data_IF_676567918270
#
_entry.id   IF_676567918270
#
_cell.length_a   1.000
_cell.length_b   1.000
_cell.length_c   1.000
_cell.angle_alpha   90.00
_cell.angle_beta   90.00
_cell.angle_gamma   90.00
#
_symmetry.space_group_name_H-M   'P 1'
#
loop_
_entity.id
_entity.type
_entity.pdbx_description
1 polymer ?
#
# COMPACT_ATOMS: atom_id res chain seq x y z
N UNK A 1 -13.51 -17.77 -20.52
CA UNK A 1 -12.52 -16.80 -20.22
C UNK A 1 -11.86 -17.17 -20.60
N UNK A 2 -11.02 -15.93 -20.93
CA UNK A 2 -9.45 -16.16 -21.18
C UNK A 2 -8.92 -14.96 -20.14
N UNK A 3 -7.20 -15.39 -20.17
CA UNK A 3 -6.51 -14.93 -19.25
C UNK A 3 -6.05 -13.76 -18.88
N UNK A 4 -6.83 -12.78 -20.06
CA UNK A 4 -6.90 -11.57 -19.75
C UNK A 4 -8.25 -11.39 -18.97
N UNK A 5 -9.26 -11.52 -19.07
CA UNK A 5 -10.90 -11.34 -18.54
C UNK A 5 -10.43 -11.40 -17.03
N UNK A 6 -9.77 -12.66 -16.69
CA UNK A 6 -9.47 -12.85 -15.59
C UNK A 6 -8.34 -12.02 -14.75
N UNK A 7 -7.46 -11.20 -15.71
CA UNK A 7 -6.45 -10.10 -14.63
C UNK A 7 -7.15 -9.47 -14.77
N UNK A 8 -7.74 -8.57 -15.82
CA UNK A 8 -8.83 -7.36 -15.98
C UNK A 8 -9.96 -6.98 -15.12
N UNK A 9 -10.63 -8.16 -14.68
CA UNK A 9 -11.74 -8.55 -13.74
C UNK A 9 -10.93 -8.79 -12.88
N UNK A 10 -11.17 -10.38 -12.65
CA UNK A 10 -11.38 -11.14 -11.40
C UNK A 10 -10.84 -10.82 -10.15
N UNK A 11 -9.11 -10.31 -10.76
CA UNK A 11 -8.53 -10.26 -9.68
C UNK A 11 -8.63 -8.75 -9.08
N UNK A 12 -9.11 -7.16 -10.05
CA UNK A 12 -9.33 -6.50 -9.07
C UNK A 12 -10.18 -6.53 -8.02
N UNK A 13 -11.33 -7.13 -8.60
CA UNK A 13 -12.79 -7.13 -8.23
C UNK A 13 -12.77 -8.25 -6.86
N UNK A 14 -11.34 -9.08 -6.64
CA UNK A 14 -11.02 -9.28 -5.18
C UNK A 14 -10.84 -9.00 -3.95
N UNK A 15 -10.64 -7.37 -4.23
CA UNK A 15 -10.51 -6.30 -3.16
C UNK A 15 -11.90 -5.86 -2.52
N UNK A 16 -12.87 -6.14 -3.22
CA UNK A 16 -13.94 -6.07 -2.72
C UNK A 16 -14.42 -7.07 -1.50
N UNK A 17 -13.92 -8.07 -1.37
CA UNK A 17 -14.06 -9.01 -0.33
C UNK A 17 -13.57 -8.57 1.02
N UNK A 18 -12.34 -8.05 1.11
CA UNK A 18 -11.94 -7.81 2.29
C UNK A 18 -12.73 -6.27 2.47
N UNK A 19 -13.01 -5.29 1.99
CA UNK A 19 -13.45 -4.32 2.04
C UNK A 19 -15.30 -4.39 2.32
N UNK A 20 -15.72 -5.62 2.36
CA UNK A 20 -17.24 -5.68 2.70
C UNK A 20 -16.81 -6.14 3.98
N UNK A 21 -16.07 -6.96 4.10
CA UNK A 21 -16.06 -7.40 5.47
C UNK A 21 -15.68 -6.86 6.24
N UNK A 22 -14.69 -5.65 6.07
CA UNK A 22 -13.94 -4.62 7.36
C UNK A 22 -15.12 -3.52 7.10
N UNK A 23 -15.87 -2.87 5.86
CA UNK A 23 -16.97 -2.20 6.36
C UNK A 23 -18.22 -2.84 7.36
N UNK A 24 -18.53 -3.65 7.40
CA UNK A 24 -19.53 -4.46 8.18
C UNK A 24 -18.84 -4.73 9.86
N UNK A 25 -17.29 -4.47 10.24
CA UNK A 25 -17.44 -4.44 11.14
C UNK A 25 -16.02 -3.42 11.44
N UNK A 26 -16.83 -2.01 10.86
CA UNK A 26 -16.06 -0.52 10.68
C UNK A 26 -16.15 -0.28 12.61
N UNK A 27 -16.80 -0.13 13.31
CA UNK A 27 -16.99 0.51 14.28
C UNK A 27 -16.00 -0.34 15.57
N UNK A 28 -15.61 -1.68 14.99
CA UNK A 28 -15.11 -2.48 16.01
C UNK A 28 -13.44 -2.06 15.74
N UNK A 29 -12.77 -1.82 14.32
CA UNK A 29 -11.41 -1.98 14.18
C UNK A 29 -10.68 -0.98 14.42
N UNK A 30 -9.89 -1.43 15.02
CA UNK A 30 -8.20 -1.08 15.63
C UNK A 30 -7.82 0.36 14.42
N UNK A 31 -7.49 1.33 14.63
CA UNK A 31 -6.85 2.52 13.94
C UNK A 31 -6.33 2.37 12.63
N UNK A 32 -5.14 1.10 12.82
CA UNK A 32 -4.11 0.37 11.73
C UNK A 32 -5.35 0.07 10.36
N UNK A 33 -6.39 -1.16 11.05
CA UNK A 33 -7.15 -1.73 10.12
C UNK A 33 -8.37 -0.42 9.53
N UNK A 34 -8.63 0.43 10.52
CA UNK A 34 -9.30 1.69 9.51
C UNK A 34 -8.46 2.21 8.15
N UNK A 35 -6.94 2.20 8.68
CA UNK A 35 -6.59 3.14 7.36
C UNK A 35 -6.05 2.18 6.52
N UNK A 36 -6.01 0.50 6.72
CA UNK A 36 -6.10 0.08 5.58
C UNK A 36 -7.08 -0.25 4.67
N UNK A 37 -8.50 0.11 5.01
CA UNK A 37 -9.54 -0.08 5.02
C UNK A 37 -9.62 1.02 4.17
N UNK A 38 -9.01 2.68 4.23
CA UNK A 38 -8.77 3.82 3.57
C UNK A 38 -8.22 3.12 2.13
N UNK A 39 -6.97 2.34 2.76
CA UNK A 39 -6.10 2.08 1.33
C UNK A 39 -7.14 1.26 0.62
N UNK A 40 -6.99 0.15 0.59
CA UNK A 40 -8.09 -0.72 -0.04
C UNK A 40 -8.99 0.18 -0.89
N UNK A 41 -10.09 0.65 0.18
CA UNK A 41 -10.87 1.82 -1.10
C UNK A 41 -10.40 2.37 -1.92
N UNK A 42 -9.46 3.18 -1.80
CA UNK A 42 -8.79 3.99 -2.50
C UNK A 42 -8.16 3.63 -4.27
N UNK A 43 -7.39 2.32 -3.48
CA UNK A 43 -6.91 1.23 -4.32
C UNK A 43 -8.23 0.73 -5.63
N UNK A 44 -9.40 0.28 -4.99
CA UNK A 44 -10.45 0.07 -5.86
C UNK A 44 -10.70 1.38 -7.00
N UNK A 45 -10.89 3.00 -6.02
CA UNK A 45 -11.17 4.02 -6.87
C UNK A 45 -10.25 4.16 -7.92
N UNK A 46 -9.13 4.44 -7.56
CA UNK A 46 -7.76 4.58 -8.59
C UNK A 46 -8.00 3.39 -9.58
N UNK A 47 -7.74 1.84 -9.28
CA UNK A 47 -8.29 0.61 -10.79
C UNK A 47 -9.38 0.51 -11.07
N UNK A 48 -10.38 1.16 -10.97
CA UNK A 48 -11.84 1.44 -11.30
C UNK A 48 -11.83 2.52 -12.73
N UNK A 49 -10.91 3.40 -11.84
CA UNK A 49 -10.25 4.91 -13.10
C UNK A 49 -9.87 4.31 -14.15
N UNK A 50 -8.78 3.97 -14.21
CA UNK A 50 -7.35 3.36 -14.44
C UNK A 50 -8.12 2.24 -15.45
N UNK A 51 -9.38 1.68 -15.41
CA UNK A 51 -10.16 0.59 -16.34
C UNK A 51 -10.65 1.63 -17.09
N UNK A 52 -11.82 2.46 -16.58
CA UNK A 52 -12.69 3.27 -17.51
C UNK A 52 -11.78 4.07 -18.22
N UNK A 53 -10.94 5.10 -18.45
CA UNK A 53 -9.92 5.20 -18.91
C UNK A 53 -9.31 4.84 -20.19
N UNK A 54 -8.92 3.59 -19.91
CA UNK A 54 -8.18 2.61 -20.84
C UNK A 54 -9.38 1.99 -21.85
N UNK A 55 -10.56 1.62 -21.56
CA UNK A 55 -11.65 1.41 -22.30
C UNK A 55 -11.77 2.41 -22.97
N UNK A 56 -12.44 3.89 -22.77
CA UNK A 56 -12.05 4.78 -23.32
C UNK A 56 -10.79 5.25 -24.54
N UNK A 57 -9.72 4.46 -24.34
CA UNK A 57 -8.64 4.58 -25.49
C UNK A 57 -7.92 5.98 -24.75
N UNK A 58 -7.93 6.48 -23.58
CA UNK A 58 -7.50 7.64 -22.78
C UNK A 58 -6.18 7.27 -21.72
N UNK A 59 -5.11 8.01 -21.81
CA UNK A 59 -4.02 8.11 -21.06
C UNK A 59 -3.71 7.43 -19.84
N UNK A 60 -3.92 6.53 -19.26
CA UNK A 60 -3.94 6.20 -17.65
C UNK A 60 -2.88 6.21 -17.05
N UNK A 61 -1.24 6.43 -17.00
CA UNK A 61 -0.41 5.98 -16.65
C UNK A 61 0.04 7.62 -15.70
N UNK A 62 -0.89 8.53 -15.38
CA UNK A 62 -0.70 9.25 -14.55
C UNK A 62 -0.86 9.33 -13.41
N UNK A 63 -2.12 8.62 -13.41
CA UNK A 63 -3.00 7.98 -12.14
C UNK A 63 -1.66 7.15 -11.14
N UNK A 64 -0.88 6.57 -12.18
CA UNK A 64 0.70 5.56 -11.73
C UNK A 64 1.39 6.30 -10.64
N UNK A 65 1.38 7.76 -10.89
CA UNK A 65 2.05 8.44 -10.11
C UNK A 65 1.52 9.52 -8.95
N UNK A 66 -0.04 9.64 -9.18
CA UNK A 66 -0.63 9.97 -8.05
C UNK A 66 -1.04 8.56 -6.93
N UNK A 67 -1.19 7.97 -7.44
CA UNK A 67 -1.46 6.05 -6.89
C UNK A 67 -0.25 5.96 -5.64
N UNK A 68 1.08 5.85 -6.63
CA UNK A 68 2.70 5.72 -5.78
C UNK A 68 2.47 7.09 -4.20
N UNK A 69 1.71 7.90 -4.65
CA UNK A 69 1.82 9.09 -3.60
C UNK A 69 0.76 8.78 -2.52
N UNK A 70 -0.39 8.83 -2.90
CA UNK A 70 -1.20 7.86 -1.89
C UNK A 70 -0.92 6.62 -1.17
N UNK A 71 -0.58 5.54 -2.09
CA UNK A 71 -0.19 3.92 -1.16
C UNK A 71 0.94 4.47 -0.20
N UNK A 72 2.12 5.07 -0.37
CA UNK A 72 3.44 5.36 0.39
C UNK A 72 2.86 5.96 1.08
N UNK A 73 1.87 7.28 1.42
CA UNK A 73 1.40 7.84 2.62
C UNK A 73 0.52 7.18 3.64
N UNK A 74 0.20 6.64 2.71
CA UNK A 74 -1.43 5.30 3.91
C UNK A 74 -0.66 4.55 4.29
N UNK A 75 0.43 3.76 3.54
CA UNK A 75 0.93 2.66 4.17
C UNK A 75 1.64 2.92 4.98
N UNK A 76 2.72 4.07 4.97
CA UNK A 76 3.41 4.93 5.76
C UNK A 76 3.02 4.92 7.26
N UNK A 77 1.12 5.48 7.23
CA UNK A 77 0.93 5.77 8.52
C UNK A 77 0.50 4.18 9.24
N UNK A 78 -0.03 3.41 8.24
CA UNK A 78 -0.24 1.96 8.64
C UNK A 78 1.02 1.82 9.71
N UNK A 79 2.33 1.45 8.94
CA UNK A 79 3.33 1.36 9.95
C UNK A 79 4.04 2.34 10.89
N UNK A 80 3.39 3.40 11.16
CA UNK A 80 3.32 4.50 12.18
C UNK A 80 2.52 3.83 13.43
N UNK A 81 1.32 3.09 12.90
CA UNK A 81 0.70 2.50 13.58
C UNK A 81 1.00 1.50 14.83
N UNK A 82 1.77 0.55 13.66
CA UNK A 82 2.20 -0.94 14.85
C UNK A 82 3.25 -1.00 14.67
N UNK A 83 4.09 -0.31 14.54
CA UNK A 83 5.42 -0.32 15.45
C UNK A 83 5.58 0.73 16.21
N UNK A 84 6.10 0.03 17.26
CA UNK A 84 6.35 0.61 18.81
C UNK A 84 7.67 0.87 18.60
N UNK A 85 8.58 0.78 18.14
CA UNK A 85 9.92 1.27 18.15
C UNK A 85 9.81 2.66 18.11
N UNK A 86 10.44 3.60 18.90
CA UNK A 86 10.44 5.30 18.85
C UNK A 86 11.34 5.61 17.60
N UNK A 87 12.37 4.61 17.49
CA UNK A 87 13.17 5.31 16.23
C UNK A 87 12.85 5.29 15.19
N UNK A 88 12.90 3.81 14.93
CA UNK A 88 11.34 3.29 13.25
C UNK A 88 10.62 4.09 13.40
N UNK A 89 9.64 4.99 14.50
CA UNK A 89 8.40 5.52 14.27
C UNK A 89 8.74 7.02 13.81
N UNK A 90 9.93 7.48 14.34
CA UNK A 90 10.76 9.12 14.09
C UNK A 90 11.05 9.03 12.64
N UNK A 91 11.65 7.81 12.24
CA UNK A 91 12.41 7.37 10.82
C UNK A 91 11.08 7.23 10.01
N UNK A 92 10.06 6.82 10.42
CA UNK A 92 8.58 6.62 9.43
C UNK A 92 8.03 8.39 9.37
N UNK A 93 7.67 9.19 10.45
CA UNK A 93 7.51 10.69 10.44
C UNK A 93 8.61 11.18 9.51
N UNK A 94 9.43 11.39 8.95
CA UNK A 94 10.63 12.01 8.16
C UNK A 94 9.62 11.34 6.81
N UNK A 95 9.61 9.60 6.52
CA UNK A 95 9.21 9.54 5.36
C UNK A 95 8.06 9.60 4.87
N UNK A 96 6.84 10.21 5.91
CA UNK A 96 5.71 10.60 5.90
C UNK A 96 5.46 11.58 5.11
N UNK A 97 6.72 12.45 4.67
CA UNK A 97 6.60 13.88 4.37
C UNK A 97 7.72 13.79 3.06
N UNK A 98 8.94 13.43 3.53
CA UNK A 98 9.69 12.93 2.43
C UNK A 98 9.77 12.39 1.30
N UNK A 99 8.95 10.73 1.45
CA UNK A 99 8.79 10.42 0.16
C UNK A 99 7.82 10.98 -0.81
N UNK A 100 6.41 11.44 -0.17
CA UNK A 100 5.50 12.10 -1.25
C UNK A 100 6.07 12.98 -2.02
N UNK A 101 7.34 14.02 -1.29
CA UNK A 101 7.87 15.28 -1.74
C UNK A 101 8.94 14.81 -2.55
N UNK A 102 9.77 13.63 -2.88
CA UNK A 102 9.98 13.17 -3.55
C UNK A 102 9.61 12.79 -4.76
N UNK A 103 8.12 12.09 -4.90
CA UNK A 103 7.41 11.51 -5.69
C UNK A 103 6.86 12.74 -6.71
N UNK A 104 6.73 14.08 -5.79
CA UNK A 104 6.41 15.10 -6.50
C UNK A 104 7.53 15.87 -7.66
N UNK A 105 8.76 15.83 -6.58
CA UNK A 105 9.99 16.18 -7.58
C UNK A 105 10.07 15.13 -8.30
N UNK A 106 10.12 14.12 -8.63
CA UNK A 106 10.44 13.28 -9.48
C UNK A 106 9.56 13.44 -11.08
N UNK A 107 8.53 13.57 -10.52
CA UNK A 107 7.21 13.80 -11.65
C UNK A 107 7.34 15.03 -12.37
N UNK A 108 7.60 15.94 -12.14
CA UNK A 108 8.00 17.32 -11.85
C UNK A 108 9.33 17.69 -12.92
N UNK A 109 10.77 17.16 -12.82
CA UNK A 109 11.81 17.08 -13.30
C UNK A 109 12.24 16.06 -13.56
N UNK A 110 11.82 14.93 -13.26
CA UNK A 110 13.34 13.78 -13.74
C UNK A 110 12.30 12.82 -14.69
N UNK A 111 10.89 12.96 -14.56
CA UNK A 111 10.00 11.69 -15.39
C UNK A 111 8.75 12.02 -15.78
N UNK A 112 8.20 11.84 -17.23
CA UNK A 112 7.09 12.58 -17.18
C UNK A 112 5.74 11.65 -16.83
N UNK A 113 5.03 12.21 -16.53
CA UNK A 113 3.47 12.21 -16.39
C UNK A 113 2.64 10.72 -17.00
N UNK A 114 3.66 10.66 -18.09
CA UNK A 114 2.75 9.75 -19.16
C UNK A 114 3.75 8.12 -19.58
N UNK A 115 4.91 8.64 -18.67
CA UNK A 115 5.83 7.28 -18.55
C UNK A 115 5.92 6.26 -17.56
N UNK A 116 5.94 5.24 -17.32
CA UNK A 116 6.08 4.17 -16.38
C UNK A 116 6.26 4.84 -15.23
N UNK A 117 5.96 4.75 -14.01
CA UNK A 117 6.95 5.17 -12.77
C UNK A 117 7.94 4.11 -12.36
N UNK A 118 9.11 4.66 -12.92
CA UNK A 118 10.62 3.94 -13.12
C UNK A 118 11.11 3.96 -11.68
N UNK A 119 11.37 5.44 -11.20
CA UNK A 119 11.94 6.07 -10.31
C UNK A 119 11.62 5.95 -8.74
N UNK A 120 10.19 6.08 -8.83
CA UNK A 120 9.84 6.09 -7.56
C UNK A 120 9.06 4.82 -6.91
N UNK A 121 8.59 4.37 -8.05
CA UNK A 121 7.97 2.78 -7.34
C UNK A 121 9.24 1.68 -6.90
N UNK A 122 10.39 1.74 -7.61
CA UNK A 122 11.55 0.71 -7.29
C UNK A 122 12.09 1.06 -5.47
N UNK A 123 11.79 2.68 -5.37
CA UNK A 123 12.36 3.16 -4.07
C UNK A 123 11.22 2.99 -2.76
N UNK A 124 10.03 3.08 -3.54
CA UNK A 124 8.72 2.62 -2.49
C UNK A 124 9.33 1.53 -1.90
N UNK A 125 9.14 0.41 -2.61
CA UNK A 125 9.46 -1.19 -2.78
C UNK A 125 10.59 -1.26 -1.55
N UNK A 126 11.71 -0.77 -1.61
CA UNK A 126 13.00 -0.90 -1.25
C UNK A 126 12.43 -0.29 0.63
N UNK A 127 11.96 0.86 0.20
CA UNK A 127 11.08 1.28 1.49
C UNK A 127 10.24 0.27 2.50
N UNK A 128 9.28 0.11 1.85
CA UNK A 128 8.49 -1.06 2.53
C UNK A 128 8.81 -2.41 2.70
N UNK A 129 9.90 -2.72 1.98
CA UNK A 129 10.62 -4.22 2.38
C UNK A 129 11.43 -4.02 3.88
N UNK A 130 11.98 -2.99 3.71
CA UNK A 130 12.93 -2.49 4.94
C UNK A 130 11.72 -2.15 6.08
N UNK A 131 10.54 -1.88 5.94
CA UNK A 131 9.36 -1.87 6.80
C UNK A 131 9.39 -2.64 7.29
N UNK A 132 8.51 -3.70 6.81
CA UNK A 132 8.64 -4.85 6.91
C UNK A 132 9.76 -5.89 7.61
N UNK A 133 10.57 -5.93 7.33
CA UNK A 133 11.91 -6.09 8.31
C UNK A 133 11.78 -5.40 9.25
N UNK A 134 11.71 -4.48 9.48
CA UNK A 134 11.74 -3.53 11.09
C UNK A 134 10.73 -4.24 11.92
N UNK A 135 9.49 -4.26 11.26
CA UNK A 135 8.32 -4.60 12.37
C UNK A 135 8.55 -6.18 12.24
N UNK A 136 9.16 -6.96 11.51
CA UNK A 136 9.40 -8.82 12.11
C UNK A 136 10.64 -8.83 13.05
N UNK A 137 11.48 -7.92 13.11
CA UNK A 137 12.95 -7.66 14.45
C UNK A 137 12.14 -7.20 15.55
N UNK A 138 11.10 -6.17 15.47
CA UNK A 138 11.24 -5.41 16.73
C UNK A 138 9.44 -5.63 17.59
N UNK A 139 8.56 -6.41 16.29
CA UNK A 139 7.26 -6.72 16.93
C UNK A 139 6.95 -7.76 17.40
N UNK A 140 7.94 -8.91 17.93
CA UNK A 140 7.78 -10.27 18.28
C UNK A 140 8.14 -10.12 19.66
N UNK A 141 8.50 -8.83 20.56
CA UNK A 141 9.13 -8.60 21.76
C UNK A 141 7.97 -8.51 22.69
N UNK A 142 6.61 -7.72 21.76
CA UNK A 142 5.68 -7.59 22.68
C UNK A 142 4.54 -8.88 22.93
N UNK A 143 4.34 -10.24 21.73
CA UNK A 143 3.92 -11.25 21.28
C UNK A 143 4.23 -12.37 21.72
N UNK A 144 5.05 -12.22 22.70
CA UNK A 144 5.42 -13.48 22.81
C UNK A 144 4.65 -14.50 23.71
N UNK A 145 3.42 -14.20 24.03
CA UNK A 145 2.33 -14.90 24.88
C UNK A 145 1.71 -15.63 23.45
N UNK A 146 1.64 -15.18 22.07
CA UNK A 146 0.62 -15.03 21.09
C UNK A 146 0.93 -15.82 20.58
N UNK A 147 0.57 -16.75 19.60
CA UNK A 147 1.23 -17.88 18.68
C UNK A 147 1.28 -17.00 17.60
N UNK A 148 2.33 -16.67 16.43
CA UNK A 148 2.33 -16.05 15.06
C UNK A 148 1.11 -15.54 14.43
N UNK A 149 0.46 -16.64 14.32
CA UNK A 149 -0.84 -17.15 13.37
C UNK A 149 -1.98 -16.43 13.78
N UNK A 150 -2.25 -16.00 14.91
CA UNK A 150 -3.09 -15.04 15.64
C UNK A 150 -2.74 -13.62 16.09
N UNK A 151 -2.15 -13.32 14.76
CA UNK A 151 -1.59 -11.67 15.04
C UNK A 151 -2.02 -11.45 13.56
N UNK A 152 -3.08 -10.46 13.80
CA UNK A 152 -3.72 -10.21 12.35
C UNK A 152 -2.53 -9.10 11.22
N UNK A 153 -1.74 -8.13 11.94
CA UNK A 153 -0.58 -7.82 11.50
C UNK A 153 0.22 -8.39 11.12
N UNK A 154 0.65 -9.49 11.39
CA UNK A 154 1.84 -10.62 10.93
C UNK A 154 1.24 -11.12 9.61
N UNK A 155 0.27 -11.53 9.28
CA UNK A 155 -0.75 -11.81 7.91
C UNK A 155 -0.46 -10.46 6.63
N UNK A 156 -0.78 -9.61 7.21
CA UNK A 156 -1.00 -8.05 6.70
C UNK A 156 0.58 -8.28 6.51
N UNK A 157 1.24 -7.40 6.76
CA UNK A 157 2.54 -7.28 7.35
C UNK A 157 3.77 -8.20 5.66
N UNK A 158 3.08 -9.86 5.96
CA UNK A 158 3.86 -10.75 4.90
C UNK A 158 3.01 -10.71 3.50
N UNK A 159 1.66 -10.47 3.68
CA UNK A 159 0.90 -9.75 2.18
C UNK A 159 2.00 -8.57 1.72
N UNK A 160 2.17 -7.31 2.16
CA UNK A 160 2.96 -6.38 1.61
C UNK A 160 4.39 -6.78 1.23
N UNK A 161 5.27 -7.10 2.34
CA UNK A 161 6.24 -8.01 2.08
C UNK A 161 6.62 -8.65 0.23
N UNK A 162 5.12 -9.24 0.13
CA UNK A 162 5.21 -10.44 -1.05
C UNK A 162 4.93 -9.40 -2.20
N UNK A 163 4.03 -8.20 -1.95
CA UNK A 163 3.67 -7.93 -2.73
C UNK A 163 4.50 -6.60 -3.58
N UNK A 164 5.64 -5.77 -2.22
CA UNK A 164 6.66 -5.18 -2.93
C UNK A 164 7.73 -6.13 -3.35
N UNK A 165 7.82 -7.04 -2.78
CA UNK A 165 9.17 -7.88 -3.54
C UNK A 165 8.81 -8.23 -5.27
N UNK A 166 7.37 -8.15 -5.53
CA UNK A 166 7.01 -8.87 -6.87
C UNK A 166 7.01 -7.17 -7.82
N UNK A 167 7.31 -5.80 -7.54
CA UNK A 167 7.26 -5.09 -7.66
C UNK A 167 8.27 -4.62 -8.45
#
# INVERSE_FOLDING_TARGET
>A
MTIYEYRQIIVPASILIPIIIAVSRFQKMPAYAKCLLVYLVMSAIVNTTAIILALNHTPNLWLLHIYTILESFLLLYYFKLIIINKNANSFIRILLWAFPLFCVVNFLFLQSLYSFNTYARPVEAIIFITLCAVYWWHGTEEDSERSWGNIPNNWIVTGLMLYFAGV
#
